data_IF_172516493647
#
_entry.id   IF_172516493647
#
_cell.length_a   1.000
_cell.length_b   1.000
_cell.length_c   1.000
_cell.angle_alpha   90.00
_cell.angle_beta   90.00
_cell.angle_gamma   90.00
#
_symmetry.space_group_name_H-M   'P 1'
#
loop_
_entity.id
_entity.type
_entity.pdbx_description
1 polymer ?
#
# COMPACT_ATOMS: atom_id res chain seq x y z
N UNK A 1 32.70 0.58 -7.43
CA UNK A 1 34.36 0.69 -7.48
C UNK A 1 34.63 -1.11 -7.21
N UNK A 2 35.59 -1.64 -8.23
CA UNK A 2 36.17 -3.16 -7.89
C UNK A 2 36.98 -2.82 -6.86
N UNK A 3 36.98 -3.61 -5.59
CA UNK A 3 37.29 -3.93 -4.70
C UNK A 3 37.89 -5.43 -3.95
N UNK A 4 39.45 -5.98 -3.97
CA UNK A 4 39.06 -7.17 -3.15
C UNK A 4 39.23 -7.05 -1.77
N UNK A 5 38.24 -7.91 -1.26
CA UNK A 5 38.03 -8.04 -0.28
C UNK A 5 37.66 -9.34 0.47
N UNK A 6 38.23 -10.12 2.15
CA UNK A 6 38.43 -11.29 2.50
C UNK A 6 37.04 -10.89 3.34
N UNK A 7 35.85 -11.89 3.19
CA UNK A 7 35.09 -11.98 3.27
C UNK A 7 34.29 -13.46 4.49
N UNK A 8 33.80 -13.47 5.41
CA UNK A 8 33.26 -14.95 5.55
C UNK A 8 32.06 -15.52 4.56
N UNK A 9 32.08 -16.83 4.82
CA UNK A 9 31.44 -17.47 3.26
C UNK A 9 29.90 -17.24 4.41
N UNK A 10 29.74 -18.13 5.83
CA UNK A 10 28.67 -18.12 6.47
C UNK A 10 27.89 -16.87 6.23
N UNK A 11 28.94 -15.80 6.83
CA UNK A 11 28.28 -14.20 6.71
C UNK A 11 28.02 -13.83 5.19
N UNK A 12 28.34 -14.02 3.54
CA UNK A 12 27.83 -14.39 2.46
C UNK A 12 26.40 -14.60 2.72
N UNK A 13 26.33 -16.02 2.94
CA UNK A 13 25.48 -17.12 2.88
C UNK A 13 23.97 -16.58 3.22
N UNK A 14 24.09 -16.17 4.69
CA UNK A 14 23.06 -15.74 5.23
C UNK A 14 22.48 -14.29 4.82
N UNK A 15 23.40 -13.50 4.35
CA UNK A 15 22.93 -12.30 3.47
C UNK A 15 22.47 -12.69 2.01
N UNK A 16 22.86 -13.55 1.24
CA UNK A 16 22.13 -13.91 0.28
C UNK A 16 20.78 -14.74 0.58
N UNK A 17 20.83 -15.49 1.38
CA UNK A 17 19.60 -15.86 1.56
C UNK A 17 18.68 -14.94 2.33
N UNK A 18 18.94 -14.14 3.20
CA UNK A 18 17.80 -13.21 3.72
C UNK A 18 17.52 -11.84 2.74
N UNK A 19 18.72 -11.69 1.91
CA UNK A 19 17.45 -10.86 0.69
C UNK A 19 17.81 -11.37 -0.62
N UNK A 20 17.76 -12.72 -0.67
CA UNK A 20 17.27 -13.34 -1.93
C UNK A 20 18.39 -13.01 -3.12
N UNK A 21 19.14 -12.55 -2.85
CA UNK A 21 20.23 -12.35 -3.89
C UNK A 21 20.72 -13.16 -4.93
N UNK A 22 20.93 -13.14 -6.24
CA UNK A 22 21.18 -13.48 -7.03
C UNK A 22 22.91 -14.12 -6.92
N UNK A 23 23.65 -12.96 -6.79
CA UNK A 23 25.03 -12.37 -7.01
C UNK A 23 25.39 -12.34 -5.55
N UNK A 24 26.98 -11.74 -5.23
CA UNK A 24 27.58 -11.96 -3.95
C UNK A 24 27.62 -10.36 -3.98
N UNK A 25 27.66 -9.47 -5.29
CA UNK A 25 27.86 -8.28 -5.59
C UNK A 25 26.83 -7.57 -4.86
N UNK A 26 25.54 -8.05 -5.30
CA UNK A 26 24.39 -7.10 -5.09
C UNK A 26 24.46 -7.37 -3.54
N UNK A 27 24.17 -8.32 -3.24
CA UNK A 27 24.51 -8.56 -1.25
C UNK A 27 25.05 -7.78 -0.62
N UNK A 28 26.23 -7.13 -1.67
CA UNK A 28 27.23 -6.14 -0.64
C UNK A 28 26.98 -4.90 -0.94
N UNK A 29 26.25 -4.59 -2.01
CA UNK A 29 25.74 -3.14 -1.98
C UNK A 29 24.47 -2.63 -1.37
N UNK A 30 23.53 -3.86 -1.13
CA UNK A 30 22.41 -3.51 -0.37
C UNK A 30 22.67 -3.97 0.67
N UNK A 31 23.82 -4.59 1.18
CA UNK A 31 24.25 -4.83 2.67
C UNK A 31 24.50 -3.07 2.88
N UNK A 32 25.48 -2.49 2.24
CA UNK A 32 26.30 -1.20 2.27
C UNK A 32 24.91 -0.22 2.59
N UNK A 33 23.93 -0.12 1.34
CA UNK A 33 22.97 0.67 1.05
C UNK A 33 22.16 0.66 2.80
N UNK A 34 21.60 -0.41 3.06
CA UNK A 34 21.62 -0.83 4.45
C UNK A 34 21.82 -0.24 5.53
N UNK A 35 23.18 -0.18 5.76
CA UNK A 35 24.58 0.66 6.58
C UNK A 35 23.90 1.92 6.62
N UNK A 36 24.02 2.32 5.50
CA UNK A 36 23.88 3.72 4.99
C UNK A 36 22.70 4.34 5.58
N UNK A 37 21.29 3.68 5.59
CA UNK A 37 19.99 4.27 5.75
C UNK A 37 19.92 4.24 7.55
N UNK A 38 20.72 2.81 8.08
CA UNK A 38 20.31 2.76 9.01
C UNK A 38 20.32 4.33 10.29
N UNK A 39 21.66 5.15 9.64
CA UNK A 39 21.84 6.50 10.76
C UNK A 39 20.59 7.07 10.74
N UNK A 40 19.80 6.94 9.33
CA UNK A 40 18.66 8.16 9.13
C UNK A 40 17.95 7.28 9.85
N UNK A 41 17.21 6.15 10.08
CA UNK A 41 16.27 5.24 11.35
C UNK A 41 16.81 5.43 12.41
N UNK A 42 17.93 5.49 12.98
CA UNK A 42 18.26 5.48 14.53
C UNK A 42 18.12 7.11 14.89
N UNK A 43 18.05 8.67 13.71
CA UNK A 43 17.15 9.97 14.11
C UNK A 43 16.13 9.64 14.15
N UNK A 44 15.61 9.05 13.26
CA UNK A 44 14.19 8.65 13.28
C UNK A 44 13.75 8.02 14.87
N UNK A 45 13.94 6.91 15.52
CA UNK A 45 13.46 6.42 16.68
C UNK A 45 14.22 7.63 17.88
N UNK A 46 15.29 8.07 17.67
CA UNK A 46 15.38 9.33 18.76
C UNK A 46 14.48 10.29 18.71
N UNK A 47 13.50 10.97 17.92
CA UNK A 47 12.55 11.34 17.61
C UNK A 47 11.41 11.19 18.18
N UNK A 48 11.43 9.59 18.59
CA UNK A 48 10.50 9.30 19.16
C UNK A 48 10.03 9.79 20.17
N UNK A 49 8.62 9.91 20.70
CA UNK A 49 8.36 10.58 21.76
C UNK A 49 9.09 12.42 22.44
N UNK A 50 9.12 13.00 21.06
CA UNK A 50 9.51 14.35 21.04
C UNK A 50 8.89 15.22 20.21
N UNK A 51 7.88 14.45 19.19
CA UNK A 51 7.18 14.88 17.94
C UNK A 51 5.43 15.08 18.83
N UNK A 52 5.34 16.30 19.15
CA UNK A 52 3.96 16.51 19.19
C UNK A 52 3.17 16.36 18.07
N UNK A 53 2.35 15.16 18.37
CA UNK A 53 1.76 15.02 16.92
C UNK A 53 0.62 15.95 17.51
N UNK A 54 0.12 17.56 16.93
CA UNK A 54 -1.18 18.04 16.87
C UNK A 54 -1.88 17.32 15.73
N UNK A 55 -3.07 16.11 15.99
CA UNK A 55 -3.97 16.13 15.66
C UNK A 55 -5.48 16.97 15.91
N UNK A 56 -5.97 17.97 15.20
CA UNK A 56 -7.11 18.20 15.04
C UNK A 56 -7.83 17.12 15.82
N UNK A 57 -8.27 16.83 16.98
CA UNK A 57 -8.81 16.22 17.77
C UNK A 57 -11.01 16.14 17.39
N UNK A 58 -10.84 17.25 16.68
CA UNK A 58 -12.45 17.45 15.95
C UNK A 58 -12.55 16.42 14.41
N UNK A 59 -11.68 16.11 13.66
CA UNK A 59 -11.49 15.20 13.06
C UNK A 59 -11.52 13.71 13.03
N UNK A 60 -12.66 13.09 13.28
CA UNK A 60 -12.96 12.17 13.40
C UNK A 60 -13.02 11.12 12.34
N UNK A 61 -11.63 10.52 11.93
CA UNK A 61 -11.58 9.75 10.81
C UNK A 61 -12.43 8.63 10.80
N UNK A 62 -12.98 7.89 11.75
CA UNK A 62 -14.07 6.72 11.35
C UNK A 62 -15.76 7.42 10.96
N UNK A 63 -15.40 8.28 11.24
CA UNK A 63 -17.02 8.34 10.86
C UNK A 63 -17.40 9.48 8.87
N UNK A 64 -17.77 7.97 8.29
CA UNK A 64 -17.98 8.16 6.84
C UNK A 64 -18.39 9.28 6.89
N UNK A 65 -17.68 9.95 6.00
CA UNK A 65 -18.78 11.43 5.26
C UNK A 65 -19.36 11.39 4.63
N UNK A 66 -21.13 11.14 4.77
CA UNK A 66 -21.58 10.84 4.21
C UNK A 66 -21.55 11.84 2.66
N UNK A 67 -21.01 12.96 2.33
CA UNK A 67 -20.71 13.35 1.18
C UNK A 67 -18.95 13.00 0.61
N UNK A 68 -18.43 12.39 0.95
CA UNK A 68 -17.38 12.02 0.07
C UNK A 68 -17.43 11.28 -1.06
N UNK A 69 -18.53 10.18 -1.04
CA UNK A 69 -19.00 9.51 -1.95
C UNK A 69 -20.10 9.32 -2.80
N UNK A 70 -20.59 10.63 -3.31
CA UNK A 70 -21.72 10.97 -4.09
C UNK A 70 -20.76 11.07 -5.25
N UNK A 71 -20.91 9.92 -5.62
CA UNK A 71 -20.60 9.96 -7.86
C UNK A 71 -21.41 10.62 -7.75
N UNK A 72 -21.33 11.83 -8.76
CA UNK A 72 -22.85 12.43 -9.39
C UNK A 72 -22.80 12.02 -10.78
N UNK A 73 -23.20 11.30 -11.03
CA UNK A 73 -23.36 10.68 -12.20
C UNK A 73 -24.43 11.23 -13.22
N UNK A 74 -24.06 11.90 -14.44
CA UNK A 74 -25.12 12.78 -15.13
C UNK A 74 -26.44 11.72 -15.82
N UNK A 75 -27.67 12.36 -15.05
CA UNK A 75 -28.71 11.51 -15.04
C UNK A 75 -28.99 10.88 -16.47
N UNK A 76 -29.01 9.75 -16.80
CA UNK A 76 -29.32 9.19 -18.13
C UNK A 76 -30.46 9.55 -18.90
N UNK A 77 -29.81 10.09 -20.17
CA UNK A 77 -30.43 10.66 -21.01
C UNK A 77 -31.24 9.73 -21.61
N UNK A 78 -31.89 8.61 -21.32
CA UNK A 78 -32.63 7.89 -21.96
C UNK A 78 -33.62 7.14 -21.01
N UNK A 79 -35.31 7.47 -21.79
CA UNK A 79 -36.20 6.97 -21.17
C UNK A 79 -36.38 5.32 -20.98
N UNK A 80 -36.51 5.11 -20.15
CA UNK A 80 -36.69 3.92 -19.82
C UNK A 80 -38.46 3.37 -20.12
N UNK A 81 -38.56 2.57 -21.24
CA UNK A 81 -39.25 2.08 -22.34
C UNK A 81 -40.36 1.02 -21.35
N UNK A 82 -41.18 1.74 -20.83
CA UNK A 82 -42.32 1.07 -19.80
C UNK A 82 -42.44 -0.27 -19.83
N UNK A 83 -41.91 -1.13 -19.45
CA UNK A 83 -42.29 -2.53 -19.42
C UNK A 83 -44.43 -3.24 -19.77
N UNK A 84 -44.57 -3.27 -20.82
CA UNK A 84 -45.95 -4.27 -21.28
C UNK A 84 -46.48 -5.33 -19.90
N UNK A 85 -47.47 -4.78 -19.55
CA UNK A 85 -48.00 -5.76 -18.85
C UNK A 85 -48.56 -6.89 -19.61
N UNK A 86 -48.17 -8.20 -19.47
CA UNK A 86 -48.88 -9.62 -20.11
C UNK A 86 -50.57 -9.59 -19.88
N UNK A 87 -51.28 -9.83 -21.24
CA UNK A 87 -52.46 -10.22 -20.96
C UNK A 87 -52.77 -11.14 -20.12
N UNK A 88 -53.70 -11.54 -19.12
CA UNK A 88 -54.33 -13.21 -18.70
C UNK A 88 -54.65 -13.43 -19.79
N UNK A 89 -54.14 -14.60 -19.69
CA UNK A 89 -55.01 -15.88 -20.42
C UNK A 89 -56.19 -16.49 -20.21
N UNK A 90 -57.38 -16.55 -20.47
CA UNK A 90 -58.82 -16.77 -20.23
C UNK A 90 -58.67 -18.16 -19.92
N UNK A 91 -58.58 -18.63 -18.95
CA UNK A 91 -59.11 -20.21 -18.78
C UNK A 91 -60.78 -20.43 -19.09
N UNK A 92 -60.35 -21.24 -20.15
CA UNK A 92 -61.57 -22.37 -20.19
C UNK A 92 -61.72 -23.65 -20.35
N UNK A 93 -62.34 -24.45 -19.30
CA UNK A 93 -62.70 -25.44 -18.99
C UNK A 93 -62.20 -26.95 -19.60
#
# INVERSE_FOLDING_TARGET
MRTNIVIDDKLMAAAMAAGGFSTKKEAVEEGLRLLARRKAYQQLLALGGQLQWAGDDSVDWTAASADALAVQEPPAGYAASAAKKPRPARRTR
#
